data_IF_295052769908
#
_entry.id   IF_295052769908
#
_cell.length_a   1.000
_cell.length_b   1.000
_cell.length_c   1.000
_cell.angle_alpha   90.00
_cell.angle_beta   90.00
_cell.angle_gamma   90.00
#
_symmetry.space_group_name_H-M   'P 1'
#
loop_
_entity.id
_entity.type
_entity.pdbx_description
1 polymer ?
#
# COMPACT_ATOMS: atom_id res chain seq x y z
N UNK A 1 2.31 -12.90 -2.29
CA UNK A 1 1.63 -13.00 -1.60
C UNK A 1 1.66 -13.49 -0.40
N UNK A 2 0.75 -13.38 0.78
CA UNK A 2 0.95 -13.54 2.08
C UNK A 2 0.16 -14.45 2.69
N UNK A 3 0.10 -15.22 3.59
CA UNK A 3 -0.75 -16.16 4.45
C UNK A 3 -0.47 -16.54 5.72
N UNK A 4 0.27 -15.74 6.61
CA UNK A 4 1.12 -15.93 7.52
C UNK A 4 1.26 -14.30 8.32
N UNK A 5 1.65 -14.28 10.05
CA UNK A 5 1.91 -12.96 10.04
C UNK A 5 3.07 -13.28 11.15
N UNK A 6 4.07 -13.19 11.55
CA UNK A 6 4.92 -13.04 12.78
C UNK A 6 5.04 -14.93 13.23
N UNK A 7 4.98 -15.68 12.33
CA UNK A 7 5.19 -17.38 12.15
C UNK A 7 4.12 -17.62 12.56
N UNK A 8 2.84 -17.44 12.26
CA UNK A 8 1.88 -17.69 12.55
C UNK A 8 0.46 -17.56 11.03
N UNK A 9 -0.74 -18.23 11.33
CA UNK A 9 -1.09 -18.18 10.45
C UNK A 9 -1.81 -16.88 10.58
N UNK A 10 -2.36 -16.11 9.10
CA UNK A 10 -3.42 -14.74 9.32
C UNK A 10 -4.41 -14.20 9.94
N UNK A 11 -4.10 -13.67 11.05
CA UNK A 11 -5.49 -13.25 11.18
C UNK A 11 -7.09 -12.66 10.49
N UNK A 12 -8.37 -12.72 10.79
CA UNK A 12 -9.14 -12.52 9.97
C UNK A 12 -9.00 -10.87 9.70
N UNK A 13 -8.02 -10.37 10.98
CA UNK A 13 -8.22 -8.29 10.60
C UNK A 13 -7.24 -8.29 9.92
N UNK A 14 -6.57 -8.78 9.43
CA UNK A 14 -5.38 -9.16 8.73
C UNK A 14 -5.48 -9.41 7.27
N UNK A 15 -6.46 -10.08 7.22
CA UNK A 15 -6.60 -10.27 5.68
C UNK A 15 -7.12 -11.85 5.71
N UNK A 16 -6.87 -13.31 6.32
CA UNK A 16 -6.79 -14.11 5.94
C UNK A 16 -7.96 -14.95 5.12
N UNK A 17 -7.95 -15.64 4.63
CA UNK A 17 -6.63 -17.01 4.73
C UNK A 17 -5.68 -16.18 3.62
N UNK A 18 -5.77 -15.48 2.58
CA UNK A 18 -4.61 -14.88 1.67
C UNK A 18 -4.74 -13.54 1.77
N UNK A 19 -4.20 -12.67 1.62
CA UNK A 19 -3.71 -11.55 0.77
C UNK A 19 -2.28 -11.49 0.60
N UNK A 20 -3.30 -10.28 -0.29
CA UNK A 20 -1.36 -9.50 -1.28
C UNK A 20 -0.76 -8.49 -0.72
N UNK A 21 0.62 -8.14 -0.41
CA UNK A 21 1.27 -7.17 -0.08
C UNK A 21 2.13 -6.48 -1.21
N UNK A 22 2.15 -5.29 -1.70
CA UNK A 22 2.99 -4.82 -2.47
C UNK A 22 3.59 -3.79 -1.84
N UNK A 23 4.79 -3.94 -1.25
CA UNK A 23 5.81 -3.02 -0.44
C UNK A 23 5.99 -1.44 -1.75
N UNK A 24 6.33 -1.40 -2.67
CA UNK A 24 5.89 -0.21 -3.69
C UNK A 24 4.92 0.25 -3.63
N UNK A 25 3.36 0.15 -3.35
CA UNK A 25 2.44 0.75 -3.26
C UNK A 25 1.80 1.38 -1.76
N UNK A 26 1.19 2.33 -2.06
CA UNK A 26 0.17 2.77 -0.81
C UNK A 26 -0.43 0.86 -0.45
N UNK A 27 -1.10 1.36 0.73
CA UNK A 27 -1.63 -0.01 1.45
C UNK A 27 -3.16 -0.06 0.85
N UNK A 28 -3.76 0.47 0.65
CA UNK A 28 -4.89 0.68 0.03
C UNK A 28 -4.96 -0.65 -1.33
N UNK A 29 -3.59 -0.73 -2.08
CA UNK A 29 -3.90 -1.80 -2.90
C UNK A 29 -3.66 -2.89 -3.05
N UNK A 30 -3.81 -3.34 -1.00
CA UNK A 30 -2.86 -4.48 -0.76
C UNK A 30 -3.77 -5.37 -0.58
N UNK A 31 -5.03 -5.96 -1.38
CA UNK A 31 -6.18 -6.39 -0.79
C UNK A 31 -5.89 -7.30 0.17
N UNK A 32 -6.83 -7.59 0.70
CA UNK A 32 -7.11 -8.74 2.33
C UNK A 32 -8.41 -9.74 1.43
N UNK A 33 -8.44 -10.87 2.61
CA UNK A 33 -8.91 -11.55 1.98
C UNK A 33 -9.70 -12.28 1.28
N UNK A 34 -8.46 -12.70 0.05
CA UNK A 34 -8.68 -13.06 -1.52
C UNK A 34 -9.35 -14.02 -1.12
N UNK A 35 -10.70 -13.80 -2.32
CA UNK A 35 -11.88 -15.06 -2.27
C UNK A 35 -11.91 -15.66 -4.24
N UNK A 36 -10.82 -14.32 -4.97
CA UNK A 36 -10.93 -14.56 -6.30
C UNK A 36 -10.04 -13.74 -6.78
N UNK A 37 -9.53 -14.60 -7.80
CA UNK A 37 -8.58 -13.44 -9.18
C UNK A 37 -8.90 -13.73 -10.52
N UNK A 38 -8.89 -12.62 -10.96
CA UNK A 38 -9.41 -12.50 -12.71
C UNK A 38 -8.34 -11.90 -13.24
N UNK A 39 -7.59 -11.81 -14.07
CA UNK A 39 -6.60 -11.89 -15.42
C UNK A 39 -7.69 -10.62 -16.07
N UNK A 40 -7.54 -9.55 -16.52
CA UNK A 40 -8.57 -8.93 -17.27
C UNK A 40 -7.49 -8.15 -18.07
N UNK A 41 -8.58 -7.49 -19.43
CA UNK A 41 -7.20 -6.91 -20.78
C UNK A 41 -7.47 -5.53 -20.79
N UNK A 42 -8.55 -4.90 -19.89
CA UNK A 42 -8.86 -3.69 -19.43
C UNK A 42 -8.58 -3.59 -17.84
N UNK A 43 -8.14 -1.96 -17.44
CA UNK A 43 -7.85 -1.63 -16.18
C UNK A 43 -9.29 -1.78 -15.53
N UNK A 44 -9.65 -2.02 -14.53
CA UNK A 44 -10.74 -2.38 -13.91
C UNK A 44 -10.84 -1.14 -12.56
N UNK A 45 -11.85 -0.49 -12.36
CA UNK A 45 -11.74 1.01 -11.40
C UNK A 45 -12.25 -0.42 -10.10
N UNK A 46 -11.56 -0.37 -9.25
CA UNK A 46 -11.69 -0.20 -7.92
C UNK A 46 -12.71 0.33 -6.93
N UNK A 47 -13.40 -0.09 -5.66
CA UNK A 47 -13.93 0.40 -4.81
C UNK A 47 -13.79 1.96 -4.70
N UNK A 48 -12.10 2.05 -3.73
CA UNK A 48 -11.57 3.28 -3.72
C UNK A 48 -11.46 4.53 -4.48
N UNK A 49 -11.27 4.22 -6.00
CA UNK A 49 -11.11 5.06 -7.12
C UNK A 49 -12.75 5.73 -7.21
N UNK A 50 -13.88 4.58 -6.91
CA UNK A 50 -15.19 4.88 -6.71
C UNK A 50 -15.50 6.15 -5.75
N UNK A 51 -15.19 5.40 -4.59
CA UNK A 51 -15.12 6.21 -3.00
C UNK A 51 -14.53 8.06 -3.44
N UNK A 52 -13.17 7.83 -3.64
CA UNK A 52 -12.71 8.84 -3.66
C UNK A 52 -11.86 9.12 -5.31
N UNK A 53 -12.25 9.68 -6.27
CA UNK A 53 -11.56 9.58 -7.40
C UNK A 53 -10.25 10.58 -7.52
N UNK A 54 -10.72 11.39 -6.53
CA UNK A 54 -9.18 12.26 -6.49
C UNK A 54 -8.36 11.80 -5.68
N UNK A 55 -8.38 11.44 -4.80
CA UNK A 55 -7.12 10.75 -3.81
C UNK A 55 -6.76 8.97 -4.25
N UNK A 56 -7.31 8.21 -4.87
CA UNK A 56 -7.07 6.71 -4.99
C UNK A 56 -7.10 6.94 -6.92
N UNK A 57 -5.65 6.76 -7.08
CA UNK A 57 -4.98 6.06 -8.41
C UNK A 57 -5.12 4.63 -8.44
N UNK A 58 -4.89 4.18 -9.94
CA UNK A 58 -5.16 2.84 -9.88
C UNK A 58 -3.97 2.37 -9.99
N UNK A 59 -2.67 2.71 -9.99
CA UNK A 59 -1.37 2.34 -9.79
C UNK A 59 -0.78 3.11 -8.29
N UNK A 60 -1.31 3.72 -8.16
CA UNK A 60 -0.51 4.14 -6.53
C UNK A 60 0.47 4.03 -5.90
N UNK A 61 1.50 4.29 -6.70
CA UNK A 61 3.12 3.61 -6.52
C UNK A 61 2.84 4.96 -4.76
N UNK A 62 4.30 4.38 -4.07
CA UNK A 62 5.10 5.85 -3.35
C UNK A 62 5.47 6.35 -3.87
N UNK A 63 5.33 7.56 -3.95
CA UNK A 63 5.99 9.04 -4.59
C UNK A 63 5.53 9.77 -3.80
N UNK A 64 7.29 10.60 -3.25
CA UNK A 64 7.20 11.70 -2.12
C UNK A 64 7.04 12.65 -3.01
N UNK A 65 7.11 13.58 -4.67
CA UNK A 65 6.96 14.05 -5.14
C UNK A 65 5.35 14.70 -5.54
N UNK A 66 4.55 13.68 -5.03
CA UNK A 66 3.20 13.79 -5.28
C UNK A 66 2.13 14.06 -4.37
N UNK A 67 1.88 15.12 -4.01
CA UNK A 67 1.47 15.23 -2.96
C UNK A 67 -0.50 14.23 -2.90
N UNK A 68 -0.75 14.38 -1.45
CA UNK A 68 -2.12 13.63 -1.79
C UNK A 68 -3.24 14.99 -1.58
N UNK A 69 -4.14 15.27 -1.77
CA UNK A 69 -4.80 16.19 -2.01
C UNK A 69 -5.04 16.84 -0.43
N UNK A 70 -5.02 16.05 0.64
CA UNK A 70 -4.86 16.67 2.03
C UNK A 70 -3.93 16.47 2.70
N UNK A 71 -2.73 16.23 2.26
CA UNK A 71 -1.41 16.18 3.23
C UNK A 71 -0.19 16.11 2.11
N UNK A 72 1.03 16.29 2.27
CA UNK A 72 1.93 15.87 1.74
C UNK A 72 2.44 14.39 2.10
N UNK A 73 3.07 14.00 1.29
CA UNK A 73 3.12 12.84 1.24
C UNK A 73 5.26 12.51 1.19
N UNK A 74 5.82 14.12 1.16
CA UNK A 74 7.15 13.80 0.87
C UNK A 74 8.09 12.90 2.42
N UNK A 75 7.15 12.84 3.60
CA UNK A 75 8.05 12.87 5.01
C UNK A 75 6.76 11.49 5.41
N UNK A 76 7.54 10.73 6.36
CA UNK A 76 6.39 9.19 7.03
C UNK A 76 7.01 9.79 8.07
N UNK A 77 6.64 8.86 8.98
CA UNK A 77 6.86 7.90 10.26
C UNK A 77 6.86 6.39 9.98
N UNK A 78 7.77 5.99 11.31
CA UNK A 78 8.34 4.37 10.34
C UNK A 78 7.18 4.21 11.91
N UNK A 79 6.45 3.20 11.63
CA UNK A 79 5.47 2.31 12.84
C UNK A 79 6.28 1.23 13.71
N UNK A 80 6.15 1.66 14.84
CA UNK A 80 6.72 0.92 15.88
C UNK A 80 7.46 1.73 16.52
N UNK A 81 7.87 2.67 15.99
CA UNK A 81 9.34 3.83 16.71
C UNK A 81 8.57 4.56 18.18
N UNK A 82 7.20 4.84 17.86
CA UNK A 82 6.25 5.33 18.85
C UNK A 82 6.04 6.72 18.37
N UNK A 83 4.86 7.30 19.13
CA UNK A 83 4.49 8.66 18.59
C UNK A 83 4.77 10.31 18.48
N UNK A 84 6.02 10.05 18.59
CA UNK A 84 7.07 10.80 19.05
C UNK A 84 8.21 10.62 18.61
N UNK A 85 8.56 9.79 17.28
CA UNK A 85 9.34 9.40 16.54
C UNK A 85 9.69 10.60 15.37
N UNK A 86 10.55 11.01 15.42
CA UNK A 86 10.88 12.08 14.00
C UNK A 86 10.45 11.55 12.62
N UNK A 87 10.04 12.11 11.84
CA UNK A 87 8.98 12.23 10.67
C UNK A 87 10.86 11.86 9.61
N UNK A 88 10.85 10.85 8.64
CA UNK A 88 11.81 11.01 7.91
C UNK A 88 11.30 11.25 6.18
N UNK A 89 12.41 11.27 5.51
CA UNK A 89 12.06 11.26 4.04
C UNK A 89 11.43 9.75 3.48
N UNK A 90 10.11 9.99 2.71
CA UNK A 90 9.84 8.81 2.25
C UNK A 90 10.70 8.13 0.74
N UNK A 91 10.63 7.31 0.47
CA UNK A 91 11.43 6.64 -0.43
C UNK A 91 10.76 6.73 -1.68
N UNK A 92 11.14 6.63 -3.00
CA UNK A 92 10.40 6.43 -4.46
C UNK A 92 10.03 5.16 -4.39
N UNK A 93 8.98 5.07 -4.16
CA UNK A 93 8.47 3.36 -4.10
C UNK A 93 8.93 2.49 -2.94
N UNK A 94 9.10 3.06 -1.82
CA UNK A 94 9.61 2.85 -0.52
C UNK A 94 11.40 2.21 -0.17
N UNK A 95 11.80 2.78 -1.83
CA UNK A 95 13.19 2.50 -1.54
C UNK A 95 13.62 1.00 -2.67
N UNK A 96 12.24 0.82 -3.17
CA UNK A 96 12.35 -0.52 -3.93
C UNK A 96 12.39 0.04 -5.49
N UNK A 97 12.97 1.60 -5.71
CA UNK A 97 13.11 1.72 -6.96
C UNK A 97 14.64 0.49 -7.89
N UNK A 98 14.63 1.11 -8.61
CA UNK A 98 15.71 0.85 -9.82
C UNK A 98 16.97 1.66 -9.74
N UNK A 99 16.59 2.37 -9.06
CA UNK A 99 17.76 3.52 -8.71
C UNK A 99 18.52 3.46 -7.88
N UNK A 100 17.89 2.88 -6.47
CA UNK A 100 18.63 2.41 -5.42
C UNK A 100 19.06 0.89 -5.52
N UNK A 101 19.13 0.40 -6.57
CA UNK A 101 20.00 -1.02 -6.80
C UNK A 101 21.43 -1.01 -6.63
#
# INVERSE_FOLDING_TARGET
>A
MVTGLYNKELPNQNGAPLRIFIPWKYGFKSAKAIVKIKLVEKMPTSSWMWASPREYGFYSNVNPNVDHPRWSQATERIIGEGIWAPRVKTLMFNGLSLIHI
#
